data_IF_997462386618
#
_entry.id   IF_997462386618
#
_cell.length_a   1.000
_cell.length_b   1.000
_cell.length_c   1.000
_cell.angle_alpha   90.00
_cell.angle_beta   90.00
_cell.angle_gamma   90.00
#
_symmetry.space_group_name_H-M   'P 1'
#
loop_
_entity.id
_entity.type
_entity.pdbx_description
1 polymer ?
#
# COMPACT_ATOMS: atom_id res chain seq x y z
N UNK A 1 -37.59 39.20 -5.50
CA UNK A 1 -38.01 37.90 -5.30
C UNK A 1 -36.96 36.40 -4.88
N UNK A 2 -37.76 36.06 -3.85
CA UNK A 2 -36.72 34.41 -3.13
C UNK A 2 -36.72 33.80 -4.34
N UNK A 3 -37.51 33.35 -5.18
CA UNK A 3 -37.60 32.17 -6.47
C UNK A 3 -36.43 32.79 -7.02
N UNK A 4 -36.14 33.81 -7.36
CA UNK A 4 -34.79 34.18 -8.35
C UNK A 4 -33.56 34.22 -7.91
N UNK A 5 -33.29 34.40 -6.69
CA UNK A 5 -32.18 33.83 -6.07
C UNK A 5 -31.58 32.60 -6.17
N UNK A 6 -32.59 31.86 -5.30
CA UNK A 6 -32.08 30.20 -5.64
C UNK A 6 -32.26 29.92 -7.49
N UNK A 7 -33.06 30.03 -8.43
CA UNK A 7 -32.91 30.21 -9.88
C UNK A 7 -31.23 30.43 -9.99
N UNK A 8 -30.95 31.57 -9.36
CA UNK A 8 -29.43 32.12 -10.40
C UNK A 8 -28.06 31.12 -9.52
N UNK A 9 -28.96 30.84 -8.22
CA UNK A 9 -27.54 29.78 -7.31
C UNK A 9 -27.69 28.40 -7.84
N UNK A 10 -28.45 28.26 -7.98
CA UNK A 10 -28.61 26.58 -9.33
C UNK A 10 -28.23 26.84 -10.58
N UNK A 11 -28.82 28.10 -11.24
CA UNK A 11 -27.83 28.36 -12.64
C UNK A 11 -26.21 28.41 -12.54
N UNK A 12 -25.82 28.90 -11.36
CA UNK A 12 -24.33 29.53 -10.91
C UNK A 12 -24.02 27.54 -10.91
N UNK A 13 -24.50 27.19 -10.40
CA UNK A 13 -24.20 25.47 -9.52
C UNK A 13 -23.55 24.75 -11.04
N UNK A 14 -25.03 24.77 -12.27
CA UNK A 14 -25.27 24.04 -13.24
C UNK A 14 -23.58 24.53 -13.51
N UNK A 15 -23.46 25.83 -13.91
CA UNK A 15 -22.61 26.32 -15.00
C UNK A 15 -21.17 25.68 -14.60
N UNK A 16 -21.32 25.89 -13.08
CA UNK A 16 -19.91 25.13 -12.90
C UNK A 16 -19.67 24.00 -12.65
N UNK A 17 -19.99 23.02 -12.78
CA UNK A 17 -20.54 21.63 -13.10
C UNK A 17 -20.23 21.23 -14.63
N UNK A 18 -21.06 21.96 -15.47
CA UNK A 18 -20.99 21.81 -17.15
C UNK A 18 -19.52 22.32 -17.12
N UNK A 19 -18.66 23.10 -16.67
CA UNK A 19 -17.43 23.70 -16.81
C UNK A 19 -16.76 22.88 -17.43
N UNK A 20 -15.93 22.89 -18.64
CA UNK A 20 -15.36 21.51 -19.05
C UNK A 20 -13.50 21.86 -17.89
N UNK A 21 -13.42 22.86 -17.35
CA UNK A 21 -12.22 23.48 -16.33
C UNK A 21 -12.42 22.94 -15.27
N UNK A 22 -13.62 22.83 -14.58
CA UNK A 22 -13.82 22.45 -13.36
C UNK A 22 -13.84 20.67 -13.55
N UNK A 23 -14.10 20.00 -14.47
CA UNK A 23 -13.88 18.80 -14.61
C UNK A 23 -12.26 18.04 -14.79
N UNK A 24 -11.97 18.87 -15.51
CA UNK A 24 -10.27 18.56 -15.56
C UNK A 24 -9.30 19.32 -14.28
N UNK A 25 -9.84 20.31 -13.43
CA UNK A 25 -9.59 20.41 -12.66
C UNK A 25 -9.64 18.80 -11.00
N UNK A 26 -11.10 18.49 -11.30
CA UNK A 26 -11.49 17.19 -10.38
C UNK A 26 -10.03 16.27 -10.76
N UNK A 27 -9.96 15.70 -12.60
CA UNK A 27 -9.17 14.53 -12.45
C UNK A 27 -8.15 15.08 -12.50
N UNK A 28 -7.19 15.92 -12.77
CA UNK A 28 -6.24 16.32 -12.09
C UNK A 28 -6.02 16.03 -10.45
N UNK A 29 -7.20 16.47 -9.91
CA UNK A 29 -6.87 16.38 -8.00
C UNK A 29 -6.69 14.76 -8.20
N UNK A 30 -7.76 13.52 -8.44
CA UNK A 30 -8.02 12.48 -8.59
C UNK A 30 -6.74 11.75 -8.88
N UNK A 31 -6.14 12.12 -10.48
CA UNK A 31 -4.68 11.67 -10.68
C UNK A 31 -3.37 11.77 -9.62
N UNK A 32 -3.79 13.22 -9.15
CA UNK A 32 -2.69 13.52 -8.20
C UNK A 32 -2.47 12.54 -6.50
N UNK A 33 -4.25 12.49 -6.16
CA UNK A 33 -3.93 11.32 -5.19
C UNK A 33 -3.42 10.51 -5.58
N UNK A 34 -4.06 9.80 -6.61
CA UNK A 34 -3.60 8.27 -6.74
C UNK A 34 -1.83 8.10 -6.98
N UNK A 35 -1.14 8.99 -8.00
CA UNK A 35 -0.12 8.90 -7.95
C UNK A 35 0.75 8.73 -6.55
N UNK A 36 -0.13 9.78 -5.82
CA UNK A 36 0.77 9.53 -4.79
C UNK A 36 0.61 8.57 -3.50
N UNK A 37 -0.48 8.21 -3.89
CA UNK A 37 -0.58 6.18 -2.59
C UNK A 37 -0.11 5.48 -3.23
N UNK A 38 0.18 5.58 -5.31
CA UNK A 38 1.02 4.94 -5.43
C UNK A 38 2.45 4.64 -5.22
N UNK A 39 2.90 5.61 -5.22
CA UNK A 39 4.68 6.09 -4.75
C UNK A 39 4.57 5.68 -3.42
N UNK A 40 3.51 5.98 -2.58
CA UNK A 40 3.97 5.35 -1.28
C UNK A 40 3.79 4.06 -0.77
N UNK A 41 2.72 3.20 -1.73
CA UNK A 41 2.66 1.95 -1.70
C UNK A 41 3.96 1.42 -1.97
N UNK A 42 4.50 1.66 -3.65
CA UNK A 42 5.57 1.59 -4.01
C UNK A 42 6.88 1.50 -2.96
N UNK A 43 7.00 2.16 -2.07
CA UNK A 43 8.11 2.56 -0.81
C UNK A 43 7.91 1.79 -0.03
N UNK A 44 6.64 1.45 0.56
CA UNK A 44 6.29 0.71 1.55
C UNK A 44 6.49 -0.96 1.47
N UNK A 45 6.20 -1.40 -0.07
CA UNK A 45 6.65 -2.60 -0.54
C UNK A 45 8.22 -2.95 -0.71
N UNK A 46 8.60 -1.68 -1.02
CA UNK A 46 10.25 -1.43 -1.06
C UNK A 46 11.06 -2.36 0.18
N UNK A 47 10.65 -1.01 1.14
CA UNK A 47 11.03 -1.54 2.72
C UNK A 47 10.70 -2.89 3.51
N UNK A 48 9.64 -3.19 2.80
CA UNK A 48 9.34 -4.28 3.74
C UNK A 48 9.85 -5.83 2.46
N UNK A 49 10.12 -5.60 1.20
CA UNK A 49 10.71 -6.17 0.19
C UNK A 49 12.14 -6.70 0.87
N UNK A 50 13.19 -5.58 1.45
CA UNK A 50 14.17 -5.33 2.02
C UNK A 50 14.32 -6.36 3.21
N UNK A 51 13.65 -6.41 4.00
CA UNK A 51 13.39 -6.73 5.30
C UNK A 51 12.61 -7.82 5.21
N UNK A 52 11.82 -8.84 4.45
CA UNK A 52 11.97 -9.89 4.41
C UNK A 52 13.09 -10.17 3.66
N UNK A 53 13.45 -10.16 2.64
CA UNK A 53 14.35 -10.51 2.17
C UNK A 53 15.94 -10.66 3.01
N UNK A 54 16.45 -9.79 3.54
CA UNK A 54 17.86 -9.38 4.76
C UNK A 54 17.69 -10.55 5.63
N UNK A 55 16.13 -10.67 6.79
CA UNK A 55 16.04 -11.15 7.82
C UNK A 55 15.40 -12.85 7.13
N UNK A 56 14.86 -13.15 6.21
CA UNK A 56 14.29 -14.07 5.35
C UNK A 56 15.95 -15.25 5.22
N UNK A 57 16.59 -14.58 4.66
CA UNK A 57 18.22 -14.90 4.25
C UNK A 57 18.82 -15.51 5.03
N UNK A 58 18.59 -14.25 6.22
CA UNK A 58 19.70 -14.70 7.58
C UNK A 58 18.70 -16.21 8.09
N UNK A 59 17.85 -15.86 8.42
CA UNK A 59 17.22 -17.53 9.18
C UNK A 59 17.63 -18.52 8.68
N UNK A 60 17.46 -18.56 6.74
CA UNK A 60 17.64 -19.41 6.33
C UNK A 60 19.51 -20.05 6.39
N UNK A 61 20.10 -19.26 6.41
CA UNK A 61 21.52 -19.16 6.61
C UNK A 61 21.92 -20.00 7.86
N UNK A 62 21.13 -19.27 9.09
CA UNK A 62 21.11 -19.80 10.45
C UNK A 62 20.55 -21.07 10.47
N UNK A 63 19.85 -21.46 9.62
CA UNK A 63 19.22 -22.91 9.57
C UNK A 63 17.98 -22.95 10.73
N UNK A 64 17.98 -21.96 11.52
CA UNK A 64 16.71 -21.68 12.91
C UNK A 64 16.17 -20.65 13.25
N UNK A 65 15.43 -21.22 13.63
CA UNK A 65 15.11 -19.43 13.87
C UNK A 65 13.80 -19.17 15.38
N UNK A 66 14.06 -18.57 16.18
CA UNK A 66 13.39 -18.28 17.40
C UNK A 66 12.02 -17.77 17.12
N UNK A 67 11.45 -18.36 18.48
CA UNK A 67 9.91 -17.68 18.36
C UNK A 67 9.63 -16.52 18.34
N UNK A 68 10.39 -15.44 19.12
CA UNK A 68 10.63 -14.12 18.74
C UNK A 68 10.75 -13.25 17.46
N UNK A 69 11.84 -14.43 16.71
CA UNK A 69 11.70 -13.96 15.22
C UNK A 69 11.44 -14.19 14.46
N UNK A 70 10.59 -15.58 14.48
CA UNK A 70 9.73 -15.98 13.46
C UNK A 70 8.25 -15.43 13.73
N UNK A 71 7.72 -14.77 14.90
CA UNK A 71 7.16 -13.59 14.95
C UNK A 71 7.02 -12.27 14.27
N UNK A 72 8.22 -11.79 14.61
CA UNK A 72 8.61 -10.63 13.86
C UNK A 72 8.54 -10.40 12.51
N UNK A 73 9.45 -11.95 12.00
CA UNK A 73 9.29 -12.20 10.51
C UNK A 73 7.92 -11.98 9.97
N UNK A 74 6.99 -12.99 10.70
CA UNK A 74 5.51 -12.69 9.82
C UNK A 74 4.11 -11.12 10.09
N UNK A 75 5.07 -10.57 11.27
CA UNK A 75 4.52 -9.14 11.18
C UNK A 75 5.06 -8.68 10.44
N UNK A 76 6.41 -8.67 9.34
CA UNK A 76 6.33 -8.11 8.07
C UNK A 76 6.22 -8.59 6.85
N UNK A 77 5.92 -9.83 6.60
CA UNK A 77 5.80 -10.38 5.32
C UNK A 77 4.03 -10.71 5.35
N UNK A 78 3.30 -10.26 6.43
CA UNK A 78 1.87 -10.37 6.61
C UNK A 78 1.45 -8.94 5.17
N UNK A 79 1.90 -7.71 5.72
CA UNK A 79 1.66 -6.34 5.27
C UNK A 79 2.36 -6.62 3.85
N UNK A 80 3.41 -7.21 3.48
CA UNK A 80 4.27 -7.39 2.88
C UNK A 80 3.17 -7.79 1.10
N UNK A 81 2.72 -9.48 1.65
CA UNK A 81 1.83 -9.95 1.01
C UNK A 81 0.92 -9.33 0.48
N UNK A 82 -0.19 -9.03 1.28
CA UNK A 82 -1.63 -8.14 1.25
C UNK A 82 -1.21 -6.88 0.00
N UNK A 83 0.36 -6.17 0.13
CA UNK A 83 0.34 -5.21 -0.27
C UNK A 83 0.83 -6.02 -1.91
N UNK A 84 0.36 -7.41 -2.03
CA UNK A 84 0.87 -7.88 -3.44
C UNK A 84 2.70 -8.32 -3.84
N UNK A 85 3.37 -8.11 -2.89
CA UNK A 85 4.74 -8.31 -2.89
C UNK A 85 4.99 -9.38 -3.94
N UNK A 86 5.98 -9.73 -4.32
CA UNK A 86 6.35 -10.58 -5.36
C UNK A 86 6.43 -12.32 -5.06
N UNK A 87 6.57 -13.48 -6.11
CA UNK A 87 6.86 -14.42 -5.75
C UNK A 87 8.24 -15.05 -5.31
N UNK A 88 8.98 -14.00 -5.03
CA UNK A 88 10.77 -14.44 -4.40
C UNK A 88 10.14 -14.40 -3.03
N UNK A 89 9.62 -13.39 -2.02
CA UNK A 89 9.17 -13.15 -1.27
C UNK A 89 8.32 -14.29 0.08
N UNK A 90 8.00 -15.15 -1.01
CA UNK A 90 6.80 -16.12 -1.05
C UNK A 90 7.38 -17.18 -0.47
N UNK A 91 8.56 -17.65 -1.66
CA UNK A 91 9.73 -18.51 -1.96
C UNK A 91 10.98 -18.51 -0.36
N UNK A 92 10.80 -17.40 -0.09
CA UNK A 92 11.94 -17.21 1.17
C UNK A 92 10.74 -17.67 2.63
N UNK A 93 9.35 -16.86 2.75
CA UNK A 93 8.77 -16.83 3.49
C UNK A 93 8.57 -18.74 3.90
N UNK A 94 8.14 -19.70 2.80
CA UNK A 94 8.23 -21.31 2.59
C UNK A 94 9.55 -21.64 3.03
N UNK A 95 10.46 -21.28 2.70
CA UNK A 95 11.99 -21.66 3.36
C UNK A 95 11.77 -21.16 4.61
N UNK A 96 11.86 -20.58 5.39
CA UNK A 96 11.65 -19.93 6.41
C UNK A 96 10.39 -20.41 7.63
N UNK A 97 9.28 -21.01 6.63
CA UNK A 97 8.46 -21.91 7.46
C UNK A 97 8.81 -23.68 7.48
N UNK A 98 9.90 -23.91 6.77
CA UNK A 98 10.77 -25.61 7.16
C UNK A 98 11.74 -25.16 8.06
N UNK A 99 12.32 -24.06 8.95
CA UNK A 99 13.21 -23.92 9.63
C UNK A 99 12.90 -24.11 11.26
N UNK A 100 13.76 -24.86 11.40
CA UNK A 100 13.41 -25.25 13.16
C UNK A 100 13.32 -24.03 13.97
N UNK A 101 12.11 -24.32 14.96
CA UNK A 101 12.03 -22.99 15.61
C UNK A 101 12.16 -23.40 16.92
N UNK A 102 13.02 -22.39 17.59
CA UNK A 102 13.87 -22.47 19.02
C UNK A 102 13.18 -21.83 19.72
N UNK A 103 12.87 -21.66 21.01
CA UNK A 103 13.14 -21.29 22.09
C UNK A 103 13.99 -20.46 22.85
N UNK A 104 13.75 -19.34 22.26
CA UNK A 104 14.82 -17.87 23.25
C UNK A 104 14.04 -17.55 24.74
#
# INVERSE_FOLDING_TARGET
MPMEKQEIIVSLIVAVFASTGFWSFVTRLWEKKNTEKSVERQALLGLLHDRVYTLGNKFIADKKISTADYDNFIYLYEPYDKLHGNGTGKKIKKAVDTLPIIND
#
